data_IF_671841454691
#
_entry.id   IF_671841454691
#
_cell.length_a   1.000
_cell.length_b   1.000
_cell.length_c   1.000
_cell.angle_alpha   90.00
_cell.angle_beta   90.00
_cell.angle_gamma   90.00
#
_symmetry.space_group_name_H-M   'P 1'
#
loop_
_entity.id
_entity.type
_entity.pdbx_description
1 polymer ?
#
# COMPACT_ATOMS: atom_id res chain seq x y z
N UNK A 1 -21.45 3.02 20.45
CA UNK A 1 -20.48 3.11 20.08
C UNK A 1 -19.16 4.24 20.78
N UNK A 2 -18.74 3.50 21.46
CA UNK A 2 -17.45 3.88 22.03
C UNK A 2 -16.14 3.78 21.36
N UNK A 3 -16.56 2.90 20.32
CA UNK A 3 -14.77 2.53 19.68
C UNK A 3 -14.28 3.52 18.26
N UNK A 4 -15.32 4.66 18.44
CA UNK A 4 -14.85 5.48 17.20
C UNK A 4 -13.68 6.90 18.09
N UNK A 5 -14.17 7.24 19.18
CA UNK A 5 -13.15 7.57 20.29
C UNK A 5 -12.30 7.05 20.54
N UNK A 6 -12.12 5.81 21.44
CA UNK A 6 -10.41 5.46 21.21
C UNK A 6 -9.82 5.05 19.79
N UNK A 7 -10.06 5.09 18.81
CA UNK A 7 -9.70 4.97 17.56
C UNK A 7 -8.86 6.35 17.19
N UNK A 8 -10.07 7.44 18.21
CA UNK A 8 -9.72 9.09 16.96
C UNK A 8 -7.86 9.25 17.76
N UNK A 9 -8.55 8.99 19.36
CA UNK A 9 -7.39 9.49 20.03
C UNK A 9 -6.00 8.61 19.90
N UNK A 10 -6.15 7.08 19.54
CA UNK A 10 -4.90 6.94 19.07
C UNK A 10 -4.30 7.16 18.00
N UNK A 11 -5.19 7.46 16.75
CA UNK A 11 -4.63 8.16 15.69
C UNK A 11 -4.13 9.68 15.75
N UNK A 12 -4.41 10.41 16.72
CA UNK A 12 -3.93 11.77 17.25
C UNK A 12 -2.43 11.05 17.95
N UNK A 13 -1.95 9.98 18.62
CA UNK A 13 -1.14 9.84 18.88
C UNK A 13 -1.06 9.91 20.76
N UNK A 14 -2.57 9.87 21.11
CA UNK A 14 -2.88 9.54 22.55
C UNK A 14 -2.40 8.12 22.89
N UNK A 15 -1.82 8.07 23.95
CA UNK A 15 -1.44 6.47 24.58
C UNK A 15 -3.32 6.22 25.72
N UNK A 16 -3.45 5.15 25.03
CA UNK A 16 -5.03 5.14 26.12
C UNK A 16 -4.24 3.77 26.99
N UNK A 17 -4.94 3.61 28.24
CA UNK A 17 -4.71 2.66 29.31
C UNK A 17 -4.77 1.17 28.74
N UNK A 18 -5.67 0.93 28.25
CA UNK A 18 -5.86 -0.45 27.70
C UNK A 18 -4.97 -0.92 26.74
N UNK A 19 -4.39 -0.15 25.58
CA UNK A 19 -3.29 -0.58 24.51
C UNK A 19 -1.61 -0.27 24.68
N UNK A 20 -1.80 0.96 25.80
CA UNK A 20 -0.32 1.12 26.27
C UNK A 20 1.07 0.07 25.99
N UNK A 21 0.93 -1.46 26.75
CA UNK A 21 1.59 -2.17 26.59
C UNK A 21 1.77 -2.88 25.11
N UNK A 22 0.47 -2.66 24.31
CA UNK A 22 0.56 -3.26 22.81
C UNK A 22 1.26 -2.32 21.75
N UNK A 23 1.03 -0.90 22.26
CA UNK A 23 1.79 0.58 21.29
C UNK A 23 3.06 0.26 21.38
N UNK A 24 3.88 -0.51 22.18
CA UNK A 24 5.51 -0.30 21.83
C UNK A 24 6.05 -1.49 20.95
N UNK A 25 4.89 -2.63 20.85
CA UNK A 25 5.12 -3.71 20.70
C UNK A 25 4.87 -4.22 18.70
N UNK A 26 3.84 -2.36 18.49
CA UNK A 26 3.27 -2.40 16.99
C UNK A 26 3.92 -1.33 16.83
N UNK A 27 4.57 -1.94 15.49
CA UNK A 27 5.34 -0.78 14.52
C UNK A 27 3.94 0.05 13.64
N UNK A 28 3.93 1.59 13.50
CA UNK A 28 3.04 2.13 12.72
C UNK A 28 3.30 1.72 11.29
N UNK A 29 2.04 1.83 10.39
CA UNK A 29 2.63 1.58 9.24
C UNK A 29 2.29 2.76 8.70
N UNK A 30 2.99 4.32 7.62
CA UNK A 30 2.50 4.48 6.85
C UNK A 30 2.56 4.45 5.56
N UNK A 31 1.24 4.30 4.93
CA UNK A 31 1.17 4.16 3.73
C UNK A 31 1.18 5.45 2.30
N UNK A 32 1.84 5.45 1.50
CA UNK A 32 1.98 6.47 0.74
C UNK A 32 1.10 5.97 -0.74
N UNK A 33 0.03 6.58 -0.48
CA UNK A 33 -0.99 5.81 -2.15
C UNK A 33 -0.54 7.17 -3.05
N UNK A 34 0.46 6.84 -3.99
CA UNK A 34 0.55 7.84 -4.92
C UNK A 34 -0.55 8.36 -6.30
N UNK A 35 -1.58 7.37 -6.05
CA UNK A 35 -2.67 7.51 -7.33
C UNK A 35 -2.60 7.44 -8.88
N UNK A 36 -2.71 8.39 -9.10
CA UNK A 36 -2.44 8.03 -10.81
C UNK A 36 -1.37 9.55 -11.12
N UNK A 37 -0.36 9.36 -10.18
CA UNK A 37 0.82 11.14 -10.38
C UNK A 37 2.20 9.95 -10.51
N UNK A 38 2.97 10.49 -10.87
CA UNK A 38 4.25 10.25 -11.24
C UNK A 38 4.54 9.44 -12.61
N UNK A 39 5.49 9.78 -13.68
CA UNK A 39 6.10 9.07 -14.63
C UNK A 39 7.14 7.78 -14.10
N UNK A 40 8.29 7.16 -14.54
CA UNK A 40 8.92 6.63 -14.43
C UNK A 40 10.15 6.74 -13.37
N UNK A 41 10.80 8.09 -14.38
CA UNK A 41 11.66 9.18 -13.45
C UNK A 41 11.43 9.75 -12.56
N UNK A 42 10.12 10.27 -12.27
CA UNK A 42 9.53 11.04 -11.08
C UNK A 42 9.17 10.16 -10.04
N UNK A 43 9.01 9.20 -10.36
CA UNK A 43 8.52 8.15 -9.06
C UNK A 43 10.02 7.24 -8.44
N UNK A 44 11.24 7.12 -9.24
CA UNK A 44 12.13 6.88 -8.44
C UNK A 44 13.09 8.04 -7.97
N UNK A 45 13.20 9.24 -8.67
CA UNK A 45 13.63 10.39 -7.65
C UNK A 45 12.34 10.40 -6.21
N UNK A 46 11.41 10.51 -6.35
CA UNK A 46 10.83 10.63 -5.00
C UNK A 46 10.97 9.02 -4.01
N UNK A 47 10.62 8.05 -4.83
CA UNK A 47 11.49 6.90 -4.14
C UNK A 47 12.25 6.88 -3.25
N UNK A 48 13.38 7.30 -3.96
CA UNK A 48 14.91 7.62 -2.94
C UNK A 48 14.47 8.85 -2.35
N UNK A 49 14.14 9.71 -2.30
CA UNK A 49 14.00 11.05 -1.51
C UNK A 49 13.14 10.31 -0.16
N UNK A 50 12.02 9.26 -0.83
CA UNK A 50 11.69 9.20 0.96
C UNK A 50 12.32 8.06 1.45
N UNK A 51 13.08 7.36 0.96
CA UNK A 51 14.08 6.28 1.67
C UNK A 51 15.02 6.93 2.34
N UNK A 52 15.44 8.15 1.72
CA UNK A 52 16.12 9.40 2.38
C UNK A 52 16.11 9.81 3.65
N UNK A 53 14.74 10.48 3.81
CA UNK A 53 14.13 11.21 4.49
C UNK A 53 13.67 9.83 5.82
N UNK A 54 13.36 9.02 6.00
CA UNK A 54 12.83 8.20 6.32
C UNK A 54 13.67 7.13 7.12
N UNK A 55 15.06 7.63 6.89
CA UNK A 55 16.41 6.60 7.04
C UNK A 55 16.41 6.16 8.88
N UNK A 56 16.42 5.41 9.68
CA UNK A 56 16.21 5.29 10.87
C UNK A 56 14.99 5.61 11.60
N UNK A 57 13.54 5.26 11.01
CA UNK A 57 12.34 5.38 11.28
C UNK A 57 11.87 3.95 11.96
N UNK A 58 11.32 3.99 13.11
CA UNK A 58 11.24 3.05 13.36
C UNK A 58 9.71 2.19 12.93
N UNK A 59 9.00 3.29 12.24
CA UNK A 59 7.60 2.87 11.82
C UNK A 59 8.33 2.37 10.42
N UNK A 60 7.05 1.04 10.02
CA UNK A 60 7.03 0.73 8.74
C UNK A 60 6.78 1.77 7.14
N UNK A 61 7.24 2.07 6.72
CA UNK A 61 6.73 2.90 5.50
C UNK A 61 6.99 1.74 4.02
N UNK A 62 5.45 2.01 3.58
CA UNK A 62 5.51 1.51 2.45
C UNK A 62 4.74 2.78 1.66
N UNK A 63 5.15 2.48 0.13
CA UNK A 63 4.92 2.77 -1.04
C UNK A 63 3.95 2.55 -2.07
N UNK A 64 3.29 3.02 -2.77
CA UNK A 64 2.41 2.46 -3.70
C UNK A 64 2.07 3.68 -5.12
N UNK A 65 3.22 3.14 -5.93
CA UNK A 65 3.42 3.75 -7.20
C UNK A 65 2.28 3.19 -8.28
N UNK A 66 2.03 4.06 -9.18
CA UNK A 66 1.25 3.95 -10.50
C UNK A 66 2.14 2.44 -11.12
N UNK A 67 1.20 1.52 -11.82
CA UNK A 67 2.04 -0.17 -12.30
C UNK A 67 3.02 0.22 -13.05
N UNK A 68 2.77 1.79 -13.83
CA UNK A 68 3.87 1.74 -15.06
C UNK A 68 5.09 2.06 -14.35
N UNK A 69 5.19 2.60 -13.18
CA UNK A 69 6.47 2.65 -12.52
C UNK A 69 6.73 1.78 -11.13
N UNK A 70 6.03 0.54 -10.82
CA UNK A 70 6.29 0.16 -9.62
C UNK A 70 7.34 -0.83 -10.11
N UNK A 71 7.75 -1.30 -10.74
CA UNK A 71 8.92 -2.14 -10.95
C UNK A 71 10.04 -1.85 -10.83
N UNK A 72 10.28 -0.35 -11.77
CA UNK A 72 11.65 0.44 -11.61
C UNK A 72 11.87 0.94 -10.31
N UNK A 73 10.60 1.37 -9.71
CA UNK A 73 11.08 1.61 -8.10
C UNK A 73 11.09 0.83 -7.07
N UNK A 74 10.91 -0.50 -7.33
CA UNK A 74 11.43 -1.63 -6.60
C UNK A 74 12.59 -2.10 -6.71
N UNK A 75 13.46 -1.73 -8.10
CA UNK A 75 14.85 -2.13 -8.64
C UNK A 75 15.54 -0.83 -7.51
N UNK A 76 14.65 0.43 -7.75
CA UNK A 76 15.64 1.50 -7.43
C UNK A 76 15.76 1.66 -5.85
N UNK A 77 14.80 0.78 -4.85
CA UNK A 77 15.01 0.91 -3.38
C UNK A 77 14.82 -0.49 -2.94
N UNK A 78 15.46 -1.67 -3.89
CA UNK A 78 16.37 -3.28 -3.51
C UNK A 78 17.05 -3.04 -2.04
N UNK A 79 16.19 -3.26 -1.64
CA UNK A 79 17.53 -3.76 -0.37
C UNK A 79 16.84 -2.59 0.93
N UNK A 80 16.49 -1.91 0.59
CA UNK A 80 15.81 -0.35 1.53
C UNK A 80 14.56 -0.83 2.60
N UNK A 81 14.93 0.01 3.47
CA UNK A 81 13.84 -0.32 4.71
C UNK A 81 12.36 0.40 4.04
N UNK A 82 11.94 1.12 3.15
CA UNK A 82 10.94 1.28 2.58
C UNK A 82 10.43 0.65 1.41
N UNK A 83 8.94 -0.05 1.99
CA UNK A 83 8.23 -1.62 1.30
C UNK A 83 7.23 -0.49 0.24
N UNK A 84 6.78 -1.73 -0.65
CA UNK A 84 6.53 -1.43 -1.96
C UNK A 84 5.26 -2.17 -2.30
N UNK A 85 4.08 -1.37 -2.95
CA UNK A 85 3.04 -2.57 -3.90
C UNK A 85 2.45 -2.08 -4.42
N UNK A 86 1.13 -2.78 -5.20
CA UNK A 86 0.34 -2.05 -5.82
C UNK A 86 -0.68 -1.56 -5.44
N UNK A 87 -1.50 -0.57 -6.51
CA UNK A 87 -2.54 -0.08 -6.21
C UNK A 87 -4.17 -0.66 -6.38
N UNK A 88 -3.68 -1.71 -6.92
CA UNK A 88 -4.92 -2.69 -7.08
C UNK A 88 -4.73 -4.07 -7.97
N UNK A 89 -5.43 -5.12 -7.83
CA UNK A 89 -5.09 -6.49 -8.55
C UNK A 89 -6.27 -6.66 -9.24
N UNK A 90 -6.18 -7.99 -9.87
CA UNK A 90 -7.47 -8.13 -10.30
C UNK A 90 -7.15 -9.89 -9.60
N UNK A 91 -8.38 -10.60 -9.80
CA UNK A 91 -8.17 -11.75 -9.22
C UNK A 91 -7.84 -13.19 -9.89
N UNK A 92 -7.74 -13.29 -11.13
CA UNK A 92 -7.26 -14.19 -11.98
C UNK A 92 -6.01 -13.98 -12.14
N UNK A 93 -5.24 -15.62 -12.34
CA UNK A 93 -3.39 -15.15 -12.11
C UNK A 93 -3.51 -14.66 -13.63
N UNK A 94 -4.36 -15.40 -14.64
CA UNK A 94 -3.89 -14.87 -16.14
C UNK A 94 -5.49 -14.89 -16.82
N UNK A 95 -5.63 -14.22 -18.14
CA UNK A 95 -6.53 -14.90 -19.02
C UNK A 95 -6.74 -13.69 -19.76
N UNK A 96 -7.73 -13.52 -20.33
CA UNK A 96 -8.90 -12.34 -21.25
C UNK A 96 -9.07 -11.34 -20.32
N UNK A 97 -8.40 -10.53 -19.48
CA UNK A 97 -8.56 -9.75 -18.89
C UNK A 97 -8.02 -8.26 -18.80
N UNK A 98 -8.15 -7.65 -20.14
CA UNK A 98 -6.94 -6.37 -20.85
C UNK A 98 -7.57 -5.62 -20.17
N UNK A 99 -5.71 -5.23 -19.54
CA UNK A 99 -5.41 -4.00 -18.78
C UNK A 99 -5.20 -4.23 -17.53
N UNK A 100 -5.83 -5.48 -16.85
CA UNK A 100 -5.72 -6.03 -15.56
C UNK A 100 -3.99 -6.19 -15.25
N UNK A 101 -3.76 -6.55 -13.62
CA UNK A 101 -2.85 -7.01 -13.37
C UNK A 101 -3.03 -8.07 -12.42
N UNK A 102 -2.06 -9.05 -12.12
CA UNK A 102 -2.63 -10.02 -11.14
C UNK A 102 -1.85 -9.97 -10.40
N UNK A 103 -2.31 -10.97 -9.05
CA UNK A 103 -1.28 -10.68 -7.77
C UNK A 103 -0.36 -11.65 -7.62
N UNK A 104 -0.30 -12.78 -9.18
CA UNK A 104 1.34 -13.20 -9.35
C UNK A 104 2.07 -12.44 -10.07
N UNK A 105 1.92 -11.47 -10.85
CA UNK A 105 2.39 -10.61 -11.30
C UNK A 105 2.91 -9.70 -10.88
N UNK A 106 2.41 -9.09 -9.48
CA UNK A 106 2.65 -8.49 -8.03
C UNK A 106 3.65 -9.29 -7.70
N UNK A 107 3.43 -10.20 -7.19
CA UNK A 107 4.46 -11.22 -6.48
C UNK A 107 5.85 -11.41 -7.50
N UNK A 108 5.89 -11.36 -8.67
CA UNK A 108 6.82 -11.83 -9.22
C UNK A 108 7.97 -10.66 -9.22
N UNK A 109 7.10 -9.42 -8.75
CA UNK A 109 8.39 -8.32 -8.68
C UNK A 109 8.62 -7.43 -7.12
N UNK A 110 8.31 -8.71 -6.40
CA UNK A 110 8.42 -9.27 -4.78
C UNK A 110 8.21 -8.10 -4.15
N UNK A 111 6.41 -7.34 -4.45
CA UNK A 111 5.53 -6.27 -4.09
C UNK A 111 4.89 -7.05 -2.82
N UNK A 112 4.80 -7.20 -1.62
CA UNK A 112 4.32 -7.48 -0.25
C UNK A 112 3.06 -7.23 -0.24
N UNK A 113 2.46 -5.83 -0.81
CA UNK A 113 1.42 -5.05 -0.40
C UNK A 113 0.46 -4.90 -1.52
N UNK A 114 -0.42 -4.80 -1.44
CA UNK A 114 -1.32 -4.16 -2.34
C UNK A 114 -2.71 -3.14 -1.76
N UNK A 115 -3.47 -2.19 -2.45
CA UNK A 115 -4.45 -1.32 -2.12
C UNK A 115 -5.74 -2.28 -2.74
N UNK A 116 -6.74 -2.55 -2.02
CA UNK A 116 -7.91 -2.99 -2.53
C UNK A 116 -9.20 -2.50 -2.03
N UNK A 117 -10.01 -2.36 -2.66
CA UNK A 117 -10.71 -1.48 -2.34
C UNK A 117 -11.04 -0.17 -2.17
N UNK A 118 -10.16 0.12 -2.68
CA UNK A 118 -9.91 2.02 -2.32
C UNK A 118 -11.29 2.98 -2.70
N UNK A 119 -11.42 4.29 -2.18
CA UNK A 119 -12.68 4.64 -2.57
C UNK A 119 -12.65 5.20 -3.74
N UNK A 120 -11.73 5.29 -4.80
CA UNK A 120 -11.73 5.86 -5.94
C UNK A 120 -12.33 4.70 -6.87
N UNK A 121 -11.73 3.27 -6.56
CA UNK A 121 -12.17 2.65 -7.58
C UNK A 121 -13.82 1.87 -7.36
N UNK A 122 -13.99 1.96 -6.04
CA UNK A 122 -15.62 2.14 -5.91
C UNK A 122 -16.56 3.11 -6.27
N UNK A 123 -16.19 4.42 -6.64
CA UNK A 123 -16.84 5.72 -7.20
C UNK A 123 -16.45 5.62 -9.00
N UNK A 124 -15.16 5.17 -8.91
CA UNK A 124 -15.10 5.47 -10.54
C UNK A 124 -15.08 4.41 -11.62
N UNK A 125 -14.35 3.40 -10.89
CA UNK A 125 -13.71 1.78 -11.50
C UNK A 125 -14.81 1.02 -11.61
N UNK A 126 -16.02 1.03 -10.53
CA UNK A 126 -16.89 0.09 -10.26
C UNK A 126 -16.71 -1.08 -9.27
N UNK A 127 -15.62 -1.19 -8.53
CA UNK A 127 -15.22 -2.04 -7.82
C UNK A 127 -16.57 -2.02 -6.71
N UNK A 128 -17.62 -3.10 -6.81
CA UNK A 128 -18.34 -3.30 -5.75
C UNK A 128 -18.03 -4.73 -4.86
N UNK A 129 -18.28 -4.82 -3.66
CA UNK A 129 -18.47 -5.26 -2.82
C UNK A 129 -18.00 -7.03 -3.30
N UNK A 130 -18.23 -7.61 -4.29
CA UNK A 130 -18.26 -8.98 -4.81
C UNK A 130 -16.50 -9.03 -5.27
N UNK A 131 -16.50 -7.86 -6.13
CA UNK A 131 -14.89 -7.36 -6.93
C UNK A 131 -13.47 -7.75 -5.60
N UNK A 132 -14.08 -6.52 -4.66
CA UNK A 132 -13.27 -6.16 -3.40
C UNK A 132 -13.09 -7.68 -2.60
N UNK A 133 -14.22 -8.52 -2.22
CA UNK A 133 -14.17 -9.79 -1.70
C UNK A 133 -13.31 -10.75 -2.67
N UNK A 134 -13.18 -10.84 -3.94
CA UNK A 134 -12.78 -11.80 -4.96
C UNK A 134 -11.31 -11.29 -4.76
N UNK A 135 -10.72 -10.11 -4.77
CA UNK A 135 -9.44 -9.32 -4.32
C UNK A 135 -8.96 -9.61 -3.47
N UNK A 136 -9.19 -9.80 -2.73
CA UNK A 136 -8.84 -10.51 -0.54
C UNK A 136 -8.82 -11.30 -0.72
N UNK A 137 -9.17 -12.29 -1.78
CA UNK A 137 -8.78 -13.72 -1.71
C UNK A 137 -8.28 -14.00 -2.48
N UNK A 138 -7.64 -13.56 -3.71
CA UNK A 138 -6.39 -13.57 -4.66
C UNK A 138 -5.03 -12.75 -3.90
N UNK A 139 -5.31 -12.16 -2.89
CA UNK A 139 -4.17 -11.35 -2.03
C UNK A 139 -3.49 -12.52 -1.31
#
# INVERSE_FOLDING_TARGET
>A
STGGGASLEYLEGKVLPGIAALDDLRRKMVAGNWKMHKTVGEAVELAESIVEETNGTLNEVVIFPPFTALETVADAIDGKHVGYGAQDIFWEDEGAYTGAVSGKMIADICAEYVIIGHSERRTLFGDNEVAVAKKLRAA
#
